data_IF_344211301025
#
_entry.id   IF_344211301025
#
_cell.length_a   1.000
_cell.length_b   1.000
_cell.length_c   1.000
_cell.angle_alpha   90.00
_cell.angle_beta   90.00
_cell.angle_gamma   90.00
#
_symmetry.space_group_name_H-M   'P 1'
#
loop_
_entity.id
_entity.type
_entity.pdbx_description
1 polymer ?
#
# COMPACT_ATOMS: atom_id res chain seq x y z
N UNK A 1 28.21 -17.55 -65.07
CA UNK A 1 27.68 -16.47 -64.85
C UNK A 1 26.92 -16.97 -63.33
N UNK A 2 27.30 -17.08 -62.03
CA UNK A 2 25.87 -17.04 -61.17
C UNK A 2 25.50 -15.96 -60.50
N UNK A 3 24.17 -15.27 -60.67
CA UNK A 3 24.10 -14.04 -59.74
C UNK A 3 23.47 -14.87 -58.20
N UNK A 4 24.25 -14.55 -57.43
CA UNK A 4 24.04 -14.99 -56.28
C UNK A 4 22.70 -13.31 -55.31
N UNK A 5 21.56 -13.96 -55.51
CA UNK A 5 20.80 -13.37 -54.92
C UNK A 5 20.45 -13.89 -53.25
N UNK A 6 21.32 -12.45 -52.57
CA UNK A 6 20.91 -12.53 -51.08
C UNK A 6 20.19 -12.15 -50.48
N UNK A 7 19.04 -12.60 -49.80
CA UNK A 7 17.81 -12.94 -49.15
C UNK A 7 18.66 -11.80 -47.92
N UNK A 8 17.94 -10.82 -47.52
CA UNK A 8 18.20 -10.52 -46.50
C UNK A 8 16.67 -10.29 -45.47
N UNK A 9 16.87 -11.54 -44.30
CA UNK A 9 15.80 -11.31 -43.78
C UNK A 9 15.89 -10.72 -42.24
N UNK A 10 14.90 -9.81 -42.44
CA UNK A 10 14.96 -8.92 -41.26
C UNK A 10 14.11 -9.23 -40.14
N UNK A 11 15.21 -9.50 -39.47
CA UNK A 11 14.13 -10.30 -37.79
C UNK A 11 13.45 -8.36 -37.10
N UNK A 12 12.31 -8.69 -37.35
CA UNK A 12 11.75 -7.36 -36.80
C UNK A 12 11.59 -7.98 -35.02
N UNK A 13 12.67 -7.11 -34.38
CA UNK A 13 12.53 -7.49 -32.63
C UNK A 13 11.88 -6.50 -32.35
N UNK A 14 10.52 -7.44 -31.95
CA UNK A 14 9.40 -6.47 -30.90
C UNK A 14 9.60 -6.47 -29.41
N UNK A 15 10.21 -5.11 -29.14
CA UNK A 15 11.07 -5.10 -27.82
C UNK A 15 9.33 -4.76 -26.95
N UNK A 16 9.09 -6.13 -26.59
CA UNK A 16 7.88 -5.65 -25.54
C UNK A 16 8.72 -4.96 -24.30
N UNK A 17 8.45 -4.01 -24.00
CA UNK A 17 8.51 -2.52 -23.30
C UNK A 17 7.67 -3.04 -21.72
N UNK A 18 8.60 -3.63 -20.89
CA UNK A 18 8.04 -4.01 -19.59
C UNK A 18 7.98 -3.13 -19.41
N UNK A 19 7.41 -2.22 -18.80
CA UNK A 19 7.38 -1.46 -17.61
C UNK A 19 7.30 -2.31 -16.25
N UNK A 20 8.75 -1.93 -15.80
CA UNK A 20 9.07 -2.60 -14.49
C UNK A 20 9.12 -1.47 -13.87
N UNK A 21 7.89 -1.31 -13.08
CA UNK A 21 7.74 -0.54 -12.19
C UNK A 21 8.21 -0.43 -11.15
N UNK A 22 8.74 0.68 -10.55
CA UNK A 22 10.06 0.92 -9.50
C UNK A 22 9.59 0.56 -8.16
N UNK A 23 10.05 -0.52 -7.27
CA UNK A 23 9.26 -1.14 -5.96
C UNK A 23 9.68 0.29 -5.13
N UNK A 24 9.07 1.35 -5.39
CA UNK A 24 9.22 2.14 -3.85
C UNK A 24 8.53 3.44 -4.31
N UNK A 25 7.74 2.98 -4.97
CA UNK A 25 6.72 4.49 -5.96
C UNK A 25 5.64 4.05 -4.74
N UNK A 26 5.39 3.60 -3.49
CA UNK A 26 4.19 3.99 -2.30
C UNK A 26 5.26 5.03 -1.02
N UNK A 27 5.80 4.40 -1.36
CA UNK A 27 6.90 5.64 -0.01
C UNK A 27 6.80 7.11 -0.45
N UNK A 28 6.75 8.06 0.90
CA UNK A 28 6.24 8.89 1.01
C UNK A 28 5.06 9.57 0.32
N UNK A 29 3.88 8.33 0.59
CA UNK A 29 2.29 8.43 0.21
C UNK A 29 1.23 7.91 1.42
N UNK A 30 0.34 8.41 1.13
CA UNK A 30 -0.69 8.27 2.51
C UNK A 30 -1.63 7.32 1.23
N UNK A 31 -2.40 6.16 2.17
CA UNK A 31 -3.46 5.40 1.32
C UNK A 31 -4.63 5.44 2.47
N UNK A 32 -5.94 4.57 1.88
CA UNK A 32 -7.14 5.13 2.61
C UNK A 32 -7.42 2.99 2.34
N UNK A 33 -7.73 2.24 3.72
CA UNK A 33 -8.31 1.16 3.31
C UNK A 33 -9.46 1.03 2.97
N UNK A 34 -9.72 -0.28 1.95
CA UNK A 34 -10.63 -0.65 1.62
C UNK A 34 -11.80 -2.15 2.08
N UNK A 35 -12.85 -1.47 1.24
CA UNK A 35 -13.55 -2.76 1.74
C UNK A 35 -13.69 -2.94 3.21
N UNK A 36 -13.93 -2.09 3.79
CA UNK A 36 -14.65 -1.61 5.52
C UNK A 36 -16.02 -1.28 5.37
N UNK A 37 -16.63 -0.91 6.57
CA UNK A 37 -18.05 -0.15 6.33
C UNK A 37 -17.48 1.20 6.90
N UNK A 38 -18.60 2.08 5.52
CA UNK A 38 -18.38 3.74 5.18
C UNK A 38 -18.30 4.25 6.61
N UNK A 39 -18.27 4.13 7.89
CA UNK A 39 -17.86 4.44 8.79
C UNK A 39 -16.59 4.56 9.28
N UNK A 40 -16.16 3.76 8.74
CA UNK A 40 -14.43 3.06 9.51
C UNK A 40 -13.81 3.63 8.41
N UNK A 41 -12.94 4.99 8.70
CA UNK A 41 -12.03 5.41 8.10
C UNK A 41 -10.43 4.99 8.59
N UNK A 42 -9.48 3.86 8.04
CA UNK A 42 -7.95 3.51 8.35
C UNK A 42 -7.02 3.80 7.59
N UNK A 43 -6.20 4.59 7.64
CA UNK A 43 -5.19 5.20 6.42
C UNK A 43 -3.78 4.82 7.08
N UNK A 44 -3.07 4.21 5.92
CA UNK A 44 -1.41 4.29 6.22
C UNK A 44 -0.77 4.85 5.56
N UNK A 45 0.16 5.72 5.59
CA UNK A 45 1.41 6.16 5.40
C UNK A 45 2.71 5.78 5.67
N UNK A 46 3.46 6.32 4.54
CA UNK A 46 4.63 6.03 4.50
C UNK A 46 5.84 6.98 4.49
N UNK A 47 6.57 6.96 5.29
CA UNK A 47 7.93 7.67 5.37
C UNK A 47 9.25 7.10 5.01
N UNK A 48 10.00 7.68 3.51
CA UNK A 48 11.20 6.93 3.11
C UNK A 48 12.37 7.50 4.22
N UNK A 49 12.75 8.49 4.53
CA UNK A 49 13.79 8.80 5.02
C UNK A 49 14.00 8.07 6.33
N UNK A 50 12.64 7.62 7.15
CA UNK A 50 13.20 7.11 8.37
C UNK A 50 12.32 5.48 8.14
N UNK A 51 12.00 4.92 7.58
CA UNK A 51 11.45 3.65 7.26
C UNK A 51 10.51 3.67 8.51
N UNK A 52 9.68 4.94 8.85
CA UNK A 52 8.06 4.76 9.28
C UNK A 52 7.25 4.28 8.48
N UNK A 53 6.21 3.88 8.85
CA UNK A 53 4.82 3.86 8.74
C UNK A 53 4.02 4.79 9.70
N UNK A 54 2.78 5.06 9.83
CA UNK A 54 1.83 5.69 10.56
C UNK A 54 0.72 5.89 9.91
N UNK A 55 -0.32 5.85 10.13
CA UNK A 55 -1.55 6.73 10.33
C UNK A 55 -2.99 6.43 11.31
N UNK A 56 -3.93 6.15 10.61
CA UNK A 56 -5.60 6.46 12.13
C UNK A 56 -5.97 5.06 11.66
N UNK A 57 -6.22 4.43 12.39
CA UNK A 57 -6.75 3.33 12.73
C UNK A 57 -8.27 3.05 13.01
N UNK A 58 -9.10 3.83 12.32
CA UNK A 58 -10.42 4.70 12.96
C UNK A 58 -10.47 5.00 13.96
N UNK A 59 -9.97 5.00 15.08
CA UNK A 59 -10.17 5.51 16.47
C UNK A 59 -9.13 6.00 16.44
N UNK A 60 -7.92 5.70 16.81
CA UNK A 60 -6.74 5.78 17.21
C UNK A 60 -5.49 6.59 15.95
N UNK A 61 -4.39 7.15 16.46
CA UNK A 61 -3.16 7.40 15.66
C UNK A 61 -2.35 6.24 16.02
N UNK A 62 -1.48 5.70 14.82
CA UNK A 62 -0.62 4.25 15.19
C UNK A 62 0.36 4.44 14.33
N UNK A 63 1.67 4.32 15.07
CA UNK A 63 2.83 4.23 14.06
C UNK A 63 4.14 3.28 14.42
N UNK A 64 4.60 2.95 13.59
CA UNK A 64 5.91 1.79 13.59
C UNK A 64 6.51 2.08 12.27
N UNK A 65 7.59 0.84 12.77
CA UNK A 65 8.75 0.67 11.54
C UNK A 65 8.49 -0.77 10.53
N UNK A 66 8.70 0.01 9.29
CA UNK A 66 8.58 -0.98 8.31
C UNK A 66 9.85 -1.27 7.76
N UNK A 67 10.30 -2.42 7.15
CA UNK A 67 11.31 -3.13 6.43
C UNK A 67 10.63 -3.84 5.47
N UNK A 68 11.50 -3.05 4.27
CA UNK A 68 11.13 -3.28 2.42
C UNK A 68 12.43 -4.00 2.40
N UNK A 69 12.46 -4.91 1.37
CA UNK A 69 13.06 -6.03 0.92
C UNK A 69 12.74 -6.81 -1.03
N UNK A 70 12.76 -6.06 -2.16
CA UNK A 70 12.38 -6.21 -3.34
C UNK A 70 10.79 -6.31 -3.00
N UNK A 71 9.89 -7.23 -3.24
CA UNK A 71 8.91 -7.38 -3.15
C UNK A 71 8.39 -7.70 -1.35
N UNK A 72 9.21 -7.94 -0.58
CA UNK A 72 8.86 -8.12 1.01
C UNK A 72 8.70 -7.23 1.96
N UNK A 73 7.61 -6.85 2.22
CA UNK A 73 7.14 -5.80 2.73
C UNK A 73 6.55 -6.63 4.63
N UNK A 74 7.43 -5.62 5.48
CA UNK A 74 6.91 -6.15 7.31
C UNK A 74 6.93 -4.98 7.56
N UNK A 75 6.04 -5.06 8.70
CA UNK A 75 5.68 -3.73 9.89
C UNK A 75 6.30 -4.54 11.13
N UNK A 76 6.52 -3.68 11.89
CA UNK A 76 6.78 -3.53 13.58
C UNK A 76 5.22 -3.69 14.07
N UNK A 77 5.09 -4.36 15.12
CA UNK A 77 3.71 -3.88 15.74
C UNK A 77 4.34 -3.01 16.39
N UNK A 78 2.42 -2.09 16.21
CA UNK A 78 2.34 -1.01 15.92
C UNK A 78 2.14 -0.11 17.08
N UNK A 79 2.92 1.06 17.54
CA UNK A 79 2.41 1.95 18.89
C UNK A 79 1.01 2.36 18.44
N UNK A 80 0.13 2.91 19.43
CA UNK A 80 -0.90 3.73 19.42
C UNK A 80 -1.36 4.65 20.52
N UNK A 81 -2.05 5.45 20.13
CA UNK A 81 -2.98 6.63 21.47
C UNK A 81 -4.08 5.73 21.45
N UNK A 82 -4.07 6.06 23.09
CA UNK A 82 -5.21 5.39 23.73
C UNK A 82 -6.69 5.62 23.74
N UNK A 83 -7.15 6.82 22.91
CA UNK A 83 -8.39 7.42 22.75
C UNK A 83 -9.62 6.07 23.06
N UNK A 84 -10.68 5.95 23.40
CA UNK A 84 -11.71 5.77 23.59
C UNK A 84 -12.70 6.22 22.33
N UNK A 85 -13.43 5.28 21.63
CA UNK A 85 -14.07 5.66 20.47
C UNK A 85 -15.40 4.95 20.50
N UNK A 86 -16.37 4.96 19.53
CA UNK A 86 -17.61 3.82 19.44
C UNK A 86 -17.16 2.31 19.54
N UNK A 87 -18.11 1.46 19.77
CA UNK A 87 -17.50 -0.13 20.32
C UNK A 87 -17.07 -0.51 18.72
N UNK A 88 -17.90 -0.32 17.77
CA UNK A 88 -17.59 -0.63 16.44
C UNK A 88 -16.46 -0.48 15.47
N UNK A 89 -16.17 0.83 15.84
CA UNK A 89 -14.69 1.62 15.56
C UNK A 89 -13.65 0.94 16.52
N UNK A 90 -13.54 0.70 17.76
CA UNK A 90 -12.97 -0.12 18.15
C UNK A 90 -12.49 -1.44 17.86
N UNK A 91 -13.68 -2.14 17.52
CA UNK A 91 -13.20 -3.31 17.10
C UNK A 91 -12.21 -3.25 15.82
N UNK A 92 -13.37 -2.63 15.23
CA UNK A 92 -12.35 -2.53 13.30
C UNK A 92 -10.95 -2.13 13.44
N UNK A 93 -10.31 -1.10 14.92
CA UNK A 93 -9.06 -1.09 14.96
C UNK A 93 -8.11 -1.87 15.49
N UNK A 94 -8.70 -2.86 16.56
CA UNK A 94 -8.20 -3.75 16.80
C UNK A 94 -7.87 -4.88 15.68
N UNK A 95 -9.24 -5.13 14.85
CA UNK A 95 -8.80 -6.27 13.41
C UNK A 95 -7.96 -5.91 12.63
N UNK A 96 -7.57 -4.48 12.76
CA UNK A 96 -7.23 -3.90 11.86
C UNK A 96 -5.34 -4.36 12.21
N UNK A 97 -4.89 -3.90 13.35
CA UNK A 97 -3.63 -3.60 14.13
C UNK A 97 -2.93 -4.60 14.23
N UNK A 98 -3.99 -5.90 14.73
CA UNK A 98 -3.86 -7.74 14.57
C UNK A 98 -3.04 -7.84 13.43
N UNK A 99 -3.84 -7.54 12.19
CA UNK A 99 -3.45 -7.84 10.59
C UNK A 99 -2.19 -7.27 9.67
N UNK A 100 -2.08 -6.34 10.55
CA UNK A 100 -1.32 -5.74 9.96
C UNK A 100 0.94 -6.13 10.28
N UNK A 101 0.90 -6.72 11.42
CA UNK A 101 2.52 -6.80 11.55
C UNK A 101 2.68 -8.73 10.83
N UNK A 102 1.34 -8.79 10.32
CA UNK A 102 1.17 -10.53 9.73
C UNK A 102 1.61 -10.30 8.08
N UNK A 103 1.71 -9.25 7.58
CA UNK A 103 1.94 -9.01 6.02
C UNK A 103 3.38 -8.95 5.89
N UNK A 104 3.29 -9.46 4.58
CA UNK A 104 4.75 -10.86 4.48
C UNK A 104 5.12 -9.87 3.18
N UNK A 105 3.97 -9.48 2.26
CA UNK A 105 4.15 -9.14 0.92
C UNK A 105 3.51 -8.14 0.08
N UNK A 106 3.59 -7.43 -0.66
CA UNK A 106 2.86 -6.24 -1.14
C UNK A 106 2.79 -6.19 -3.02
N UNK A 107 1.78 -5.76 -3.30
CA UNK A 107 1.89 -5.65 -4.91
C UNK A 107 1.41 -4.00 -5.07
N UNK A 108 2.09 -3.47 -5.79
CA UNK A 108 1.03 -1.93 -6.14
C UNK A 108 0.63 -1.78 -7.54
N UNK A 109 -0.53 -1.80 -7.99
CA UNK A 109 -1.52 -1.75 -9.35
C UNK A 109 -1.52 -0.34 -9.32
N UNK A 110 -1.14 0.21 -10.27
CA UNK A 110 -1.68 2.11 -10.05
C UNK A 110 -1.68 2.89 -8.86
N UNK A 111 -2.93 3.34 -8.46
CA UNK A 111 -3.07 3.82 -7.44
C UNK A 111 -3.37 2.63 -6.41
N UNK A 112 -3.74 1.77 -6.51
CA UNK A 112 -3.65 0.49 -5.25
C UNK A 112 -2.38 -0.28 -4.69
N UNK A 113 -2.46 -0.15 -3.71
CA UNK A 113 -1.35 -0.77 -2.53
C UNK A 113 -2.25 -2.04 -2.24
N UNK A 114 -1.89 -3.36 -2.10
CA UNK A 114 -2.36 -4.52 -1.77
C UNK A 114 -1.15 -5.21 -1.36
N UNK A 115 -1.55 -5.25 0.22
CA UNK A 115 -0.83 -6.04 1.34
C UNK A 115 -1.52 -7.65 1.11
N UNK A 116 -0.51 -8.73 1.46
CA UNK A 116 -0.40 -10.16 1.49
C UNK A 116 0.17 -10.59 3.01
N UNK A 117 -1.09 -10.76 3.46
CA UNK A 117 -0.78 -11.93 4.77
C UNK A 117 -0.28 -13.35 4.77
N UNK A 118 0.30 -13.70 6.31
CA UNK A 118 0.88 -15.05 5.96
C UNK A 118 0.08 -15.73 6.59
N UNK A 119 -1.74 -15.67 6.58
CA UNK A 119 -2.35 -16.17 6.59
C UNK A 119 -3.58 -16.15 5.35
N UNK A 120 -2.90 -15.45 4.72
CA UNK A 120 -3.30 -15.74 3.00
C UNK A 120 -4.77 -14.19 2.70
N UNK A 121 -4.68 -13.14 3.91
CA UNK A 121 -5.69 -12.51 3.64
C UNK A 121 -4.71 -11.17 3.10
N UNK A 122 -6.04 -10.61 2.27
CA UNK A 122 -5.47 -9.31 1.44
C UNK A 122 -6.14 -7.85 1.99
N UNK A 123 -5.15 -7.10 2.21
CA UNK A 123 -5.23 -5.79 2.62
C UNK A 123 -5.42 -4.87 1.63
N UNK A 124 -6.45 -4.07 0.68
CA UNK A 124 -6.60 -3.43 -0.76
C UNK A 124 -6.45 -1.73 0.20
N UNK A 125 -6.12 -1.22 -0.21
CA UNK A 125 -5.46 0.27 -0.16
C UNK A 125 -5.51 1.13 -1.24
N UNK A 126 -6.29 2.62 -0.96
CA UNK A 126 -5.89 3.05 -2.53
C UNK A 126 -5.50 4.73 -2.29
N UNK A 127 -4.58 4.66 -3.02
CA UNK A 127 -3.93 6.17 -2.69
C UNK A 127 -4.53 7.45 -2.74
N UNK A 128 -4.07 7.85 -1.27
CA UNK A 128 -5.14 9.06 -1.15
C UNK A 128 -4.81 10.28 -1.74
N UNK A 129 -5.70 10.96 -2.24
CA UNK A 129 -6.07 12.20 -3.22
C UNK A 129 -6.37 13.37 -2.38
N UNK A 130 -5.80 14.56 -2.58
CA UNK A 130 -6.82 15.69 -2.06
C UNK A 130 -7.91 15.90 -1.91
N UNK A 131 -8.64 15.16 -2.06
CA UNK A 131 -10.24 15.29 -2.22
C UNK A 131 -10.98 14.30 -1.16
N UNK A 132 -9.84 13.27 -0.74
CA UNK A 132 -9.97 12.68 0.28
C UNK A 132 -9.75 12.83 1.53
N UNK A 133 -8.93 13.92 1.81
CA UNK A 133 -8.70 14.84 2.67
C UNK A 133 -9.73 15.51 2.77
N UNK A 134 -10.49 16.35 1.96
CA UNK A 134 -11.16 17.13 1.95
C UNK A 134 -12.80 16.54 2.34
N UNK A 135 -13.03 15.60 2.57
CA UNK A 135 -14.24 14.82 2.88
C UNK A 135 -13.92 13.76 4.05
N UNK A 136 -12.89 14.14 4.48
CA UNK A 136 -12.57 13.26 5.68
C UNK A 136 -13.05 13.88 7.29
N UNK A 137 -13.62 13.31 7.98
CA UNK A 137 -14.14 13.83 9.01
C UNK A 137 -13.29 14.57 9.92
N UNK A 138 -14.70 15.97 10.51
CA UNK A 138 -13.93 16.65 10.90
C UNK A 138 -12.93 16.61 12.12
N UNK A 139 -13.23 15.29 12.63
CA UNK A 139 -11.92 14.62 13.77
C UNK A 139 -10.65 14.25 12.99
N UNK A 140 -10.67 14.08 11.83
CA UNK A 140 -9.82 13.30 10.89
C UNK A 140 -8.36 14.44 10.26
N UNK A 141 -8.84 15.65 10.90
CA UNK A 141 -8.23 16.58 9.94
C UNK A 141 -6.35 17.08 11.34
N UNK A 142 -5.89 15.77 11.30
CA UNK A 142 -5.03 16.57 11.39
C UNK A 142 -3.28 15.33 11.72
#
# INVERSE_FOLDING_TARGET
MKKLLSLLLMLFALGACHKTETPGSFVDKEYILRNVPDNVHITLGFEGKSNRFFGKSAVNRYFGIYTLDGNNLTFSPAGSTMMMGPRDLMEAEQNYLKELPKVKTFKLEGNKLKLYTEDDKELVFDEMTSLDEENAPANNRY
#
